data_IF_343335293286
#
_entry.id   IF_343335293286
#
_cell.length_a   1.000
_cell.length_b   1.000
_cell.length_c   1.000
_cell.angle_alpha   90.00
_cell.angle_beta   90.00
_cell.angle_gamma   90.00
#
_symmetry.space_group_name_H-M   'P 1'
#
loop_
_entity.id
_entity.type
_entity.pdbx_description
1 polymer ?
#
# COMPACT_ATOMS: atom_id res chain seq x y z
N UNK A 1 10.77 -9.76 -0.42
CA UNK A 1 10.95 -10.82 0.01
C UNK A 1 11.48 -10.46 1.88
N UNK A 2 11.80 -9.83 2.14
CA UNK A 2 12.21 -9.17 3.45
C UNK A 2 11.10 -8.59 3.93
N UNK A 3 10.20 -7.82 3.62
CA UNK A 3 9.16 -7.35 4.07
C UNK A 3 7.91 -8.13 4.43
N UNK A 4 8.07 -9.29 3.16
CA UNK A 4 7.01 -10.30 3.33
C UNK A 4 7.20 -11.05 4.31
N UNK A 5 8.54 -11.35 4.61
CA UNK A 5 8.92 -12.55 6.19
C UNK A 5 8.90 -12.03 7.43
N UNK A 6 8.53 -10.28 7.45
CA UNK A 6 8.28 -9.94 8.25
C UNK A 6 7.24 -10.16 9.00
N UNK A 7 6.89 -10.93 9.58
CA UNK A 7 5.73 -10.75 10.13
C UNK A 7 4.60 -11.53 9.91
N UNK A 8 4.97 -12.58 8.82
CA UNK A 8 3.71 -13.28 7.68
C UNK A 8 4.01 -14.72 7.32
N UNK A 9 3.44 -15.75 7.64
CA UNK A 9 3.53 -16.68 7.16
C UNK A 9 3.79 -17.39 5.71
N UNK A 10 4.78 -17.92 5.27
CA UNK A 10 5.26 -18.20 3.66
C UNK A 10 4.17 -19.43 3.10
N UNK A 11 3.28 -19.44 3.66
CA UNK A 11 2.04 -19.94 2.92
C UNK A 11 1.03 -18.58 1.88
N UNK A 12 0.99 -17.96 2.54
CA UNK A 12 -0.01 -16.56 2.28
C UNK A 12 0.35 -16.17 0.93
N UNK A 13 -1.02 -15.80 0.49
CA UNK A 13 -1.39 -15.23 -0.94
C UNK A 13 -1.66 -13.93 -0.58
N UNK A 14 -0.02 -13.39 -0.76
CA UNK A 14 -0.34 -11.74 -0.44
C UNK A 14 -0.50 -10.97 -2.02
N UNK A 15 -1.41 -10.00 -2.00
CA UNK A 15 -1.08 -9.41 -3.16
C UNK A 15 -0.12 -8.27 -2.63
N UNK A 16 1.57 -8.62 -3.87
CA UNK A 16 2.30 -7.46 -3.69
C UNK A 16 2.06 -6.62 -5.10
N UNK A 17 1.96 -5.12 -4.90
CA UNK A 17 2.84 -4.42 -5.95
C UNK A 17 3.69 -4.54 -6.16
N UNK A 18 3.19 -5.55 -7.71
CA UNK A 18 4.42 -6.34 -7.83
C UNK A 18 4.60 -5.10 -9.40
N UNK A 19 4.02 -4.17 -9.55
CA UNK A 19 3.84 -3.26 -10.87
C UNK A 19 5.10 -2.27 -11.15
N UNK A 20 6.35 -2.85 -10.71
CA UNK A 20 8.02 -2.48 -11.15
C UNK A 20 8.60 -2.87 -12.54
N UNK A 21 7.28 -3.90 -12.77
CA UNK A 21 7.61 -4.52 -14.34
C UNK A 21 6.22 -4.52 -15.08
N UNK A 22 6.09 -3.65 -16.13
CA UNK A 22 5.05 -4.07 -16.99
C UNK A 22 3.44 -3.11 -16.61
N UNK A 23 3.61 -1.95 -16.54
CA UNK A 23 2.94 -0.85 -16.76
C UNK A 23 2.34 -0.95 -18.07
N UNK A 24 1.21 -1.32 -18.62
CA UNK A 24 0.89 -1.55 -20.13
C UNK A 24 1.93 -1.77 -21.30
N UNK A 25 1.56 -3.05 -21.63
CA UNK A 25 2.40 -3.63 -22.58
C UNK A 25 1.67 -3.67 -23.92
N UNK A 26 0.57 -2.89 -23.93
CA UNK A 26 -0.48 -2.33 -25.18
C UNK A 26 -2.17 -3.34 -25.25
N UNK A 27 -2.66 -3.66 -25.68
CA UNK A 27 -3.84 -4.15 -26.21
C UNK A 27 -3.94 -5.10 -25.54
N UNK A 28 -3.32 -5.73 -24.91
CA UNK A 28 -3.68 -7.25 -24.14
C UNK A 28 -4.19 -7.06 -23.07
N UNK A 29 -3.75 -5.92 -22.57
CA UNK A 29 -4.36 -5.61 -20.74
C UNK A 29 -5.75 -4.29 -20.94
N UNK A 30 -6.13 -4.40 -21.87
CA UNK A 30 -7.28 -3.65 -21.43
C UNK A 30 -8.10 -3.58 -20.50
N UNK A 31 -8.57 -5.08 -20.17
CA UNK A 31 -9.16 -5.38 -19.09
C UNK A 31 -8.41 -5.27 -17.66
N UNK A 32 -7.67 -5.37 -17.44
CA UNK A 32 -6.92 -4.78 -15.99
C UNK A 32 -7.81 -4.01 -15.44
N UNK A 33 -8.03 -3.25 -15.64
CA UNK A 33 -8.90 -1.62 -14.51
C UNK A 33 -10.15 -2.42 -14.52
N UNK A 34 -10.45 -3.40 -15.06
CA UNK A 34 -11.74 -4.01 -14.85
C UNK A 34 -12.37 -5.15 -13.75
N UNK A 35 -10.87 -5.70 -14.29
CA UNK A 35 -10.71 -6.81 -13.06
C UNK A 35 -10.39 -6.27 -11.75
N UNK A 36 -9.17 -5.17 -11.75
CA UNK A 36 -8.69 -5.03 -10.71
C UNK A 36 -9.21 -5.50 -9.14
N UNK A 37 -10.62 -4.80 -9.50
CA UNK A 37 -11.37 -5.14 -8.20
C UNK A 37 -11.76 -6.92 -7.77
N UNK A 38 -11.68 -7.21 -8.63
CA UNK A 38 -11.79 -8.99 -8.44
C UNK A 38 -10.27 -9.43 -8.05
N UNK A 39 -9.03 -8.93 -8.76
CA UNK A 39 -8.07 -9.82 -8.68
C UNK A 39 -7.58 -9.27 -6.99
N UNK A 40 -7.83 -8.25 -6.52
CA UNK A 40 -7.57 -7.43 -5.15
C UNK A 40 -8.75 -8.35 -4.22
N UNK A 41 -9.87 -8.79 -4.78
CA UNK A 41 -10.62 -9.43 -3.72
C UNK A 41 -10.22 -10.93 -3.46
N UNK A 42 -9.72 -11.60 -4.79
CA UNK A 42 -9.22 -12.83 -4.29
C UNK A 42 -8.15 -13.33 -3.76
N UNK A 43 -7.30 -11.87 -3.06
CA UNK A 43 -6.22 -11.22 -2.33
C UNK A 43 -6.28 -12.22 -0.80
N UNK A 44 -5.85 -12.43 0.12
CA UNK A 44 -6.01 -12.76 1.38
C UNK A 44 -5.60 -10.94 2.21
N UNK A 45 -4.91 -10.37 1.81
CA UNK A 45 -4.59 -8.87 1.91
C UNK A 45 -3.95 -8.50 0.91
N UNK A 46 -3.91 -7.12 0.51
CA UNK A 46 -3.22 -6.26 -0.17
C UNK A 46 -1.75 -5.88 0.69
N UNK A 47 -0.27 -6.12 0.45
CA UNK A 47 0.68 -5.90 1.43
C UNK A 47 1.30 -4.34 0.18
N UNK A 48 1.37 -3.72 1.56
CA UNK A 48 1.79 -2.15 1.01
C UNK A 48 2.95 -1.68 1.42
N UNK A 49 4.34 -2.19 0.74
CA UNK A 49 5.87 -2.28 1.19
C UNK A 49 6.02 -0.58 1.04
N UNK A 50 7.10 0.28 1.94
CA UNK A 50 7.29 1.61 1.50
C UNK A 50 8.53 1.51 2.32
N UNK A 51 9.39 1.61 1.29
CA UNK A 51 10.94 1.85 1.43
C UNK A 51 10.94 3.47 1.39
N UNK A 52 11.86 3.48 3.13
CA UNK A 52 11.81 5.42 3.41
C UNK A 52 13.03 5.71 2.60
N UNK A 53 12.78 6.57 1.87
CA UNK A 53 14.53 6.98 1.72
C UNK A 53 14.39 8.43 2.46
N UNK A 54 15.95 8.62 2.58
CA UNK A 54 16.39 10.05 3.69
C UNK A 54 15.57 11.07 3.36
N UNK A 55 15.58 11.70 1.85
CA UNK A 55 14.89 12.82 1.44
C UNK A 55 13.55 12.41 1.88
N UNK A 56 12.87 11.96 2.20
CA UNK A 56 11.03 12.34 2.95
C UNK A 56 11.27 12.58 4.28
N UNK A 57 12.03 12.17 4.78
CA UNK A 57 12.53 13.23 6.27
C UNK A 57 12.42 14.61 6.37
N UNK A 58 13.28 15.05 4.85
CA UNK A 58 13.42 16.26 4.91
C UNK A 58 12.90 17.31 3.88
N UNK A 59 11.58 17.07 2.80
CA UNK A 59 11.58 17.17 1.94
C UNK A 59 9.73 16.93 1.70
N UNK A 60 8.73 17.88 1.48
CA UNK A 60 7.35 17.57 0.59
C UNK A 60 7.73 16.66 -0.58
N UNK A 61 6.22 16.40 -1.39
CA UNK A 61 6.08 15.90 -2.74
C UNK A 61 6.82 16.76 -3.60
N UNK A 62 6.65 18.07 -3.64
CA UNK A 62 7.15 19.03 -4.62
C UNK A 62 8.45 19.39 -4.78
N UNK A 63 9.16 18.79 -3.67
CA UNK A 63 10.83 19.14 -3.27
C UNK A 63 11.67 17.75 -3.53
N UNK A 64 10.97 17.11 -3.64
CA UNK A 64 11.70 15.56 -3.88
C UNK A 64 12.08 15.64 -5.27
N UNK A 65 13.28 15.47 -5.74
CA UNK A 65 13.78 14.67 -6.73
C UNK A 65 12.98 13.17 -7.23
N UNK A 66 12.98 13.66 -8.96
CA UNK A 66 11.88 12.73 -9.38
C UNK A 66 12.35 11.05 -9.24
N UNK A 67 13.63 10.75 -8.75
CA UNK A 67 14.06 9.23 -9.10
C UNK A 67 13.77 8.98 -7.50
N UNK A 68 13.44 9.68 -6.74
CA UNK A 68 13.07 9.55 -5.13
C UNK A 68 11.58 9.17 -5.27
N UNK A 69 10.88 10.40 -6.05
CA UNK A 69 9.08 10.17 -5.88
C UNK A 69 8.86 8.82 -7.02
N UNK A 70 9.59 8.41 -8.11
CA UNK A 70 9.31 7.27 -8.77
C UNK A 70 9.50 5.74 -7.68
N UNK A 71 10.42 5.84 -6.51
CA UNK A 71 10.10 5.19 -5.54
C UNK A 71 8.99 4.79 -4.35
N UNK A 72 8.33 6.09 -4.50
CA UNK A 72 7.44 5.93 -3.42
C UNK A 72 6.07 5.67 -4.22
N UNK A 73 5.63 4.37 -3.60
CA UNK A 73 3.97 4.44 -4.15
C UNK A 73 2.93 4.84 -4.44
N UNK A 74 3.13 6.05 -3.23
CA UNK A 74 2.04 6.92 -3.41
C UNK A 74 1.95 8.26 -3.93
N UNK A 75 3.57 8.11 -5.03
CA UNK A 75 3.23 8.89 -6.07
C UNK A 75 3.06 8.24 -7.56
N UNK A 76 2.55 7.09 -7.28
CA UNK A 76 2.16 5.72 -8.72
C UNK A 76 0.86 5.31 -8.81
N UNK A 77 0.05 5.87 -9.62
CA UNK A 77 -1.39 6.13 -9.97
C UNK A 77 -1.97 4.57 -9.66
N UNK A 78 -1.29 3.43 -10.20
CA UNK A 78 -1.79 2.47 -9.81
C UNK A 78 -1.59 1.84 -8.78
N UNK A 79 -0.61 1.71 -7.94
CA UNK A 79 -0.83 1.58 -6.31
C UNK A 79 -1.96 2.15 -5.70
N UNK A 80 -2.43 3.80 -6.07
CA UNK A 80 -3.02 4.42 -5.23
C UNK A 80 -4.72 4.00 -5.88
N UNK A 81 -4.90 3.14 -6.91
CA UNK A 81 -5.70 2.49 -7.17
C UNK A 81 -6.26 1.16 -6.71
N UNK A 82 -5.36 0.32 -6.62
CA UNK A 82 -5.27 -0.66 -5.59
C UNK A 82 -5.28 -0.44 -4.02
N UNK A 83 -4.85 0.46 -3.84
CA UNK A 83 -5.08 1.13 -1.90
C UNK A 83 -6.75 1.12 -1.81
N UNK A 84 -7.03 1.80 -3.30
CA UNK A 84 -8.78 1.84 -3.73
C UNK A 84 -9.69 0.65 -3.46
N UNK A 85 -8.86 0.02 -4.17
CA UNK A 85 -10.02 -1.11 -4.76
C UNK A 85 -9.48 -2.37 -3.15
N UNK A 86 -8.70 -1.92 -2.82
CA UNK A 86 -8.43 -3.08 -1.50
C UNK A 86 -9.54 -2.67 -0.59
N UNK A 87 -9.71 -0.81 -0.53
CA UNK A 87 -10.91 -0.30 0.70
C UNK A 87 -12.52 -1.31 0.20
N UNK A 88 -12.46 -0.88 -1.41
CA UNK A 88 -13.98 -0.93 -1.85
C UNK A 88 -14.13 -2.61 -1.65
N UNK A 89 -13.32 -3.43 -1.78
CA UNK A 89 -13.46 -4.82 -1.41
C UNK A 89 -13.66 -5.58 -0.35
N UNK A 90 -13.20 -4.31 0.62
CA UNK A 90 -12.73 -4.95 1.66
C UNK A 90 -11.66 -5.84 2.32
N UNK A 91 -10.61 -5.48 1.23
CA UNK A 91 -9.76 -6.51 1.26
C UNK A 91 -8.75 -5.77 2.31
N UNK A 92 -8.11 -6.67 3.61
CA UNK A 92 -7.08 -5.97 4.42
C UNK A 92 -6.03 -5.46 4.08
N UNK A 93 -5.53 -4.33 4.58
CA UNK A 93 -4.25 -3.75 4.07
C UNK A 93 -3.19 -3.66 4.96
N UNK A 94 -2.15 -4.08 4.77
CA UNK A 94 -1.24 -4.70 5.50
C UNK A 94 0.06 -3.93 4.75
N UNK A 95 0.81 -2.83 6.17
CA UNK A 95 1.63 -2.02 5.44
C UNK A 95 3.02 -2.18 6.60
N UNK A 96 3.83 -2.31 5.32
CA UNK A 96 5.07 -2.39 6.02
C UNK A 96 6.16 -0.90 5.73
N UNK A 97 5.80 -0.01 6.89
CA UNK A 97 7.33 0.90 7.00
C UNK A 97 8.23 0.89 6.79
N UNK A 98 9.43 1.33 6.42
CA UNK A 98 10.90 0.94 7.00
C UNK A 98 11.95 0.74 5.92
N UNK A 99 13.05 0.36 6.19
CA UNK A 99 14.16 -0.01 5.24
C UNK A 99 14.68 -1.45 5.16
N UNK A 100 15.23 -2.21 4.33
CA UNK A 100 15.84 -3.38 4.06
C UNK A 100 17.29 -2.78 5.15
N UNK A 101 17.95 -3.37 6.00
CA UNK A 101 19.11 -3.14 6.58
C UNK A 101 20.24 -4.20 5.99
N UNK A 102 20.97 -3.73 5.45
CA UNK A 102 22.29 -4.40 4.52
C UNK A 102 22.65 -5.11 5.99
N UNK A 103 23.35 -6.51 5.46
CA UNK A 103 23.90 -7.53 5.98
C UNK A 103 23.85 -8.77 5.32
N UNK A 104 24.94 -10.04 5.98
CA UNK A 104 24.35 -11.33 5.57
C UNK A 104 23.12 -11.85 5.66
N UNK A 105 22.53 -11.35 5.83
CA UNK A 105 21.00 -11.64 5.67
C UNK A 105 20.02 -10.81 5.89
N UNK A 106 19.26 -10.13 4.67
CA UNK A 106 18.17 -9.06 4.91
C UNK A 106 17.45 -9.11 5.47
N UNK A 107 17.39 -8.33 6.10
CA UNK A 107 16.15 -8.19 7.46
C UNK A 107 15.25 -7.27 7.20
N UNK A 108 14.26 -7.06 7.36
CA UNK A 108 13.59 -5.49 7.67
C UNK A 108 13.99 -4.79 8.63
N UNK A 109 14.18 -3.71 8.76
CA UNK A 109 14.17 -2.87 9.54
C UNK A 109 12.61 -1.51 9.38
N UNK A 110 11.81 -1.53 10.75
CA UNK A 110 10.57 -0.97 10.82
C UNK A 110 10.88 0.46 10.44
N UNK A 111 10.63 1.52 10.18
CA UNK A 111 10.45 2.85 10.87
C UNK A 111 9.45 3.06 11.58
N UNK A 112 10.23 3.63 12.80
CA UNK A 112 9.19 4.23 14.18
C UNK A 112 8.92 5.46 13.54
N UNK A 113 9.13 6.77 13.37
CA UNK A 113 8.92 7.81 13.30
C UNK A 113 7.48 8.39 12.34
N UNK A 114 6.64 8.41 13.30
CA UNK A 114 5.12 8.64 12.85
C UNK A 114 4.73 9.79 11.65
N UNK A 115 6.05 10.81 12.09
CA UNK A 115 6.20 11.91 11.68
C UNK A 115 6.26 11.44 9.57
N UNK A 116 6.92 10.54 9.94
CA UNK A 116 6.91 9.87 8.08
C UNK A 116 5.71 9.55 7.46
N UNK A 117 4.77 8.81 8.28
CA UNK A 117 3.04 8.89 8.22
C UNK A 117 2.26 9.71 7.27
N UNK A 118 2.63 10.67 8.01
CA UNK A 118 2.26 12.42 8.33
C UNK A 118 2.52 12.97 6.60
N UNK A 119 3.80 12.56 5.94
CA UNK A 119 4.52 13.08 5.27
C UNK A 119 3.69 12.43 4.03
N UNK A 120 4.22 11.11 4.00
CA UNK A 120 3.54 10.16 2.95
C UNK A 120 2.23 10.29 2.55
N UNK A 121 1.22 10.73 3.72
CA UNK A 121 -0.21 10.83 3.60
C UNK A 121 -0.65 12.15 2.43
N UNK A 122 0.20 13.03 2.82
CA UNK A 122 0.20 14.76 2.03
C UNK A 122 0.84 14.20 0.66
N UNK A 123 1.91 13.11 0.17
CA UNK A 123 2.32 12.59 -0.91
C UNK A 123 0.68 12.65 -1.75
N UNK A 124 0.05 11.88 -1.16
CA UNK A 124 -1.26 10.97 -1.79
C UNK A 124 -2.06 12.03 -2.83
N UNK A 125 -2.00 12.32 -4.24
CA UNK A 125 -2.82 12.89 -4.70
C UNK A 125 -3.05 12.46 -6.29
N UNK A 126 -4.24 11.47 -5.92
CA UNK A 126 -4.44 11.03 -7.71
C UNK A 126 -4.01 11.84 -8.69
N UNK A 127 -4.96 12.51 -8.88
CA UNK A 127 -4.92 13.74 -9.78
C UNK A 127 -3.45 13.92 -10.31
N UNK A 128 -2.58 14.42 -9.75
CA UNK A 128 -0.76 14.33 -9.95
C UNK A 128 -0.08 13.08 -10.09
N UNK A 129 -0.48 12.25 -9.44
CA UNK A 129 -0.31 10.68 -9.90
C UNK A 129 0.55 10.44 -10.74
N UNK A 130 1.78 9.63 -10.92
CA UNK A 130 2.20 9.18 -11.92
C UNK A 130 2.07 7.17 -12.42
N UNK A 131 2.32 7.38 -13.95
CA UNK A 131 2.38 6.37 -14.71
C UNK A 131 3.50 6.18 -15.30
N UNK A 132 4.58 5.12 -16.08
CA UNK A 132 5.59 5.06 -17.19
C UNK A 132 4.95 5.41 -18.15
N UNK A 133 3.46 5.13 -18.49
CA UNK A 133 3.04 5.40 -19.96
C UNK A 133 1.83 6.39 -19.67
N UNK A 134 2.05 7.48 -20.31
CA UNK A 134 0.91 8.82 -20.28
C UNK A 134 -0.45 8.07 -20.59
N UNK A 135 -0.56 7.69 -21.59
CA UNK A 135 -1.73 6.85 -22.18
C UNK A 135 -3.03 6.06 -20.35
N UNK A 136 -1.47 5.29 -20.14
CA UNK A 136 -2.39 4.65 -18.73
C UNK A 136 -2.27 5.49 -17.50
N UNK A 137 -1.93 6.21 -17.61
CA UNK A 137 -2.28 7.90 -16.03
C UNK A 137 -3.35 8.14 -16.92
N UNK A 138 -3.50 8.61 -18.02
CA UNK A 138 -4.97 8.99 -18.54
C UNK A 138 -6.03 8.35 -17.84
N UNK A 139 -6.39 7.42 -18.65
CA UNK A 139 -6.90 6.27 -18.96
C UNK A 139 -7.43 5.79 -17.10
N UNK A 140 -6.65 5.68 -16.17
CA UNK A 140 -6.89 5.68 -14.72
C UNK A 140 -7.28 6.98 -14.24
N UNK A 141 -7.17 7.68 -14.84
CA UNK A 141 -7.95 9.29 -14.06
C UNK A 141 -9.02 9.41 -14.68
N UNK A 142 -9.36 9.10 -15.58
CA UNK A 142 -10.76 8.97 -16.06
C UNK A 142 -11.84 7.64 -15.39
N UNK A 143 -11.13 6.46 -15.41
CA UNK A 143 -11.40 5.55 -14.26
C UNK A 143 -12.27 6.35 -12.87
N UNK A 144 -11.16 6.48 -12.44
CA UNK A 144 -11.45 7.27 -11.20
C UNK A 144 -12.88 8.12 -10.83
N UNK A 145 -12.55 9.62 -11.88
CA UNK A 145 -13.68 9.78 -12.02
C UNK A 145 -14.86 9.14 -12.15
N UNK A 146 -14.90 7.76 -12.65
CA UNK A 146 -16.74 7.17 -13.06
C UNK A 146 -16.37 6.37 -11.34
N UNK A 147 -15.76 5.67 -11.14
CA UNK A 147 -15.89 5.17 -9.71
C UNK A 147 -16.20 5.81 -8.83
N UNK A 148 -15.10 7.04 -8.29
CA UNK A 148 -14.96 7.63 -7.05
C UNK A 148 -15.73 9.23 -7.43
N UNK A 149 -16.11 9.04 -8.50
CA UNK A 149 -17.11 10.52 -8.56
C UNK A 149 -16.06 11.50 -8.56
N UNK A 150 -14.76 11.89 -7.70
CA UNK A 150 -13.70 12.89 -7.78
C UNK A 150 -12.84 12.73 -7.03
N UNK A 151 -11.30 13.07 -7.42
CA UNK A 151 -10.05 13.11 -7.02
C UNK A 151 -10.25 12.73 -5.45
N UNK A 152 -10.45 14.50 -5.10
CA UNK A 152 -10.58 14.60 -3.59
C UNK A 152 -11.29 13.37 -3.04
N UNK A 153 -12.48 12.95 -3.58
CA UNK A 153 -13.08 11.57 -2.76
C UNK A 153 -12.11 10.14 -2.43
N UNK A 154 -11.59 10.06 -4.05
CA UNK A 154 -10.36 8.99 -4.00
C UNK A 154 -9.37 9.19 -3.06
N UNK A 155 -8.73 10.45 -2.65
CA UNK A 155 -7.46 10.48 -1.96
C UNK A 155 -8.10 10.97 -0.90
N UNK A 156 -9.12 11.49 -0.05
CA UNK A 156 -9.91 10.78 1.48
C UNK A 156 -9.92 9.29 1.57
N UNK A 157 -10.58 8.40 0.80
CA UNK A 157 -10.17 7.08 0.70
C UNK A 157 -9.21 6.51 1.17
N UNK A 158 -8.12 7.05 -0.08
CA UNK A 158 -6.63 6.70 0.15
C UNK A 158 -5.92 6.28 1.45
N UNK A 159 -6.00 7.85 1.74
CA UNK A 159 -5.28 8.48 2.85
C UNK A 159 -5.91 8.04 4.22
N UNK A 160 -7.55 7.75 3.96
CA UNK A 160 -8.25 6.90 5.39
C UNK A 160 -7.80 5.33 5.41
N UNK A 161 -7.62 4.90 4.25
CA UNK A 161 -6.95 3.50 4.44
C UNK A 161 -5.26 3.09 4.76
N UNK A 162 -4.86 4.18 4.40
CA UNK A 162 -3.19 4.46 4.57
C UNK A 162 -3.01 4.71 6.18
N UNK A 163 -4.08 4.92 7.11
CA UNK A 163 -3.87 5.67 8.07
C UNK A 163 -4.23 4.47 8.98
N UNK A 164 -5.41 3.53 8.44
CA UNK A 164 -5.75 2.14 8.88
C UNK A 164 -4.73 1.16 8.99
N UNK A 165 -4.04 1.32 7.81
CA UNK A 165 -3.15 0.01 7.76
C UNK A 165 -2.00 0.51 8.82
N UNK A 166 -1.36 1.63 8.82
CA UNK A 166 -0.27 2.10 9.22
C UNK A 166 -0.23 1.89 11.13
N UNK A 167 -1.63 1.91 11.52
CA UNK A 167 -1.57 1.91 12.93
C UNK A 167 -1.84 0.61 12.91
N UNK A 168 -2.24 -0.34 12.43
CA UNK A 168 -2.12 -2.16 12.11
C UNK A 168 -0.94 -2.44 12.20
N UNK A 169 -0.06 -1.76 11.42
CA UNK A 169 1.81 -2.17 11.39
C UNK A 169 2.04 -2.16 12.59
N UNK A 170 1.64 -1.53 13.74
CA UNK A 170 2.18 -1.52 15.06
C UNK A 170 2.33 -2.47 15.71
N UNK A 171 1.13 -3.35 15.03
CA UNK A 171 0.67 -4.46 16.25
C UNK A 171 0.80 -5.65 15.25
N UNK A 172 1.52 -5.93 15.27
CA UNK A 172 2.21 -7.51 14.32
C UNK A 172 1.08 -8.89 14.21
N UNK A 173 0.50 -9.11 15.34
CA UNK A 173 -0.59 -9.72 15.52
C UNK A 173 -1.74 -9.59 14.92
N UNK A 174 -2.15 -8.47 14.72
CA UNK A 174 -3.28 -8.10 13.95
C UNK A 174 -3.36 -7.80 12.53
N UNK A 175 -1.64 -7.66 12.00
CA UNK A 175 -1.18 -7.84 10.60
C UNK A 175 -1.02 -9.51 10.15
N UNK A 176 -0.47 -10.09 11.00
CA UNK A 176 -0.79 -11.59 10.95
C UNK A 176 -2.46 -12.00 10.96
N UNK A 177 -3.18 -11.81 11.57
CA UNK A 177 -4.58 -11.91 11.69
C UNK A 177 -5.34 -11.40 10.16
N UNK A 178 -5.03 -10.37 9.70
CA UNK A 178 -5.29 -9.65 8.19
C UNK A 178 -5.27 -10.32 7.41
N UNK A 179 -3.42 -11.35 7.14
CA UNK A 179 -3.29 -11.73 6.61
C UNK A 179 -3.54 -13.71 6.82
N UNK A 180 -4.88 -14.22 7.75
CA UNK A 180 -5.38 -14.88 7.90
C UNK A 180 -5.04 -15.79 9.22
N UNK A 181 -3.88 -15.43 9.97
CA UNK A 181 -3.58 -16.13 10.93
C UNK A 181 -4.59 -15.91 12.15
N UNK A 182 -5.84 -15.77 12.15
CA UNK A 182 -6.57 -15.70 12.84
C UNK A 182 -6.06 -16.36 14.79
N UNK A 183 -5.40 -17.63 14.69
CA UNK A 183 -4.83 -17.49 15.97
C UNK A 183 -4.08 -16.33 16.73
N UNK A 184 -3.22 -15.61 16.18
CA UNK A 184 -2.40 -14.49 16.30
C UNK A 184 -3.60 -13.50 17.22
N UNK A 185 -4.72 -13.77 17.00
CA UNK A 185 -5.53 -12.46 17.31
C UNK A 185 -5.76 -12.89 19.10
N UNK A 186 -5.91 -14.24 19.11
CA UNK A 186 -5.85 -14.53 20.20
C UNK A 186 -5.10 -14.05 21.39
N UNK A 187 -3.73 -14.04 20.79
CA UNK A 187 -2.35 -13.24 21.83
C UNK A 187 -2.77 -11.99 22.55
N UNK A 188 -3.43 -11.17 21.10
CA UNK A 188 -3.87 -10.04 21.27
C UNK A 188 -4.93 -9.88 22.21
N UNK A 189 -6.08 -10.61 22.16
CA UNK A 189 -7.00 -11.01 23.37
C UNK A 189 -6.63 -11.03 24.60
N UNK A 190 -5.58 -12.07 25.07
CA UNK A 190 -5.06 -12.22 26.06
C UNK A 190 -4.11 -10.98 26.56
N UNK A 191 -3.42 -10.15 25.93
CA UNK A 191 -2.94 -9.23 26.01
C UNK A 191 -3.72 -7.68 26.51
N UNK A 192 -5.17 -7.87 25.83
CA UNK A 192 -5.97 -6.54 25.99
C UNK A 192 -7.13 -7.43 26.31
N UNK A 193 -7.74 -7.80 27.50
CA UNK A 193 -8.73 -8.49 27.68
C UNK A 193 -10.10 -7.45 27.66
N UNK A 194 -10.01 -6.55 27.40
CA UNK A 194 -11.05 -5.32 27.50
C UNK A 194 -11.47 -5.30 26.05
N UNK A 195 -10.80 -5.67 24.82
CA UNK A 195 -11.09 -5.84 23.64
C UNK A 195 -12.03 -7.58 22.94
N UNK A 196 -12.35 -7.93 24.00
CA UNK A 196 -13.19 -8.79 23.71
C UNK A 196 -14.88 -8.88 24.27
N UNK A 197 -14.82 -7.38 24.35
CA UNK A 197 -16.58 -7.23 24.78
C UNK A 197 -16.99 -5.74 23.91
#
# INVERSE_FOLDING_TARGET
>A
VAACNHGTNQTLRVWVDVLAIAQWPGAKQKNDLQDLESCVAFSSALLLVVCVHPAIHAAQRGELPIEVRQQIPFDRIWCLLEIYAAHKTQTPIVMKLGNVKDGTHKMWQPEEEWGIIDRLLAMVDVSAARAKFEEDRVRILEEVKKIAHSFSRADSIIRGAIVGAAWGARLPEVQAAACGELKALQAVFKKYPNLEK
#
